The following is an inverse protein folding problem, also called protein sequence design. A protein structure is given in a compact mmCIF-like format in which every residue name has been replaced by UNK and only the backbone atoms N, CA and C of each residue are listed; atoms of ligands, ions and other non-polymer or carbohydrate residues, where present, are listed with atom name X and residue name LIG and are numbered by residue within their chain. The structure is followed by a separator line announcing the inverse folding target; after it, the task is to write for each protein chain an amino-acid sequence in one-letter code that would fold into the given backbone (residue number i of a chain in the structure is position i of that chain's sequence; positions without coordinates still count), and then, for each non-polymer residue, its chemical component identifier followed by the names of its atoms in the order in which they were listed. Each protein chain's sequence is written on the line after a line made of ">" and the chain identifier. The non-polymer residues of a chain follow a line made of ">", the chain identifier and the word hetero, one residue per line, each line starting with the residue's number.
data_IF_286355150024
#
_entry.id   IF_286355150024
#
_cell.length_a   1.000
_cell.length_b   1.000
_cell.length_c   1.000
_cell.angle_alpha   90.00
_cell.angle_beta   90.00
_cell.angle_gamma   90.00
#
_symmetry.space_group_name_H-M   'P 1'
#
loop_
_entity.id
_entity.type
_entity.pdbx_description
1 polymer ?
#
# COMPACT_ATOMS: atom_id res chain seq x y z
N UNK A 1 6.96 -6.77 -20.66
CA UNK A 1 7.16 -5.57 -20.95
C UNK A 1 7.91 -4.50 -19.50
N UNK A 2 9.04 -4.32 -19.80
CA UNK A 2 10.01 -3.55 -18.39
C UNK A 2 10.19 -2.18 -18.65
N UNK A 3 9.21 -1.43 -17.43
CA UNK A 3 8.75 -0.11 -17.72
C UNK A 3 10.22 0.68 -17.09
N UNK A 4 10.59 1.12 -17.43
CA UNK A 4 11.95 2.09 -17.59
C UNK A 4 11.84 2.67 -16.65
N UNK A 5 12.31 2.75 -14.96
CA UNK A 5 12.25 3.86 -13.43
C UNK A 5 12.99 4.89 -14.53
N UNK A 6 12.18 6.00 -14.47
CA UNK A 6 12.80 7.23 -14.70
C UNK A 6 13.94 7.49 -13.40
N UNK A 7 15.01 8.04 -13.26
CA UNK A 7 15.96 8.22 -12.12
C UNK A 7 16.13 9.58 -11.35
N UNK A 8 14.87 9.87 -11.89
CA UNK A 8 14.25 11.31 -11.15
C UNK A 8 13.34 11.48 -10.09
N UNK A 9 12.65 10.17 -9.03
CA UNK A 9 12.25 10.12 -8.01
C UNK A 9 12.61 8.95 -7.16
N UNK A 10 13.89 9.62 -6.62
CA UNK A 10 15.13 8.67 -5.87
C UNK A 10 14.73 9.65 -3.97
N UNK A 11 14.29 9.63 -3.18
CA UNK A 11 15.03 10.18 -2.10
C UNK A 11 14.13 11.66 -1.54
N UNK A 12 12.67 11.29 -1.61
CA UNK A 12 12.01 12.22 -0.18
C UNK A 12 13.25 11.62 1.23
N UNK A 13 13.85 12.07 1.52
CA UNK A 13 14.88 11.62 2.76
C UNK A 13 13.82 11.50 4.11
N UNK A 14 13.50 10.33 3.55
CA UNK A 14 12.71 10.01 5.05
C UNK A 14 13.79 9.66 5.75
N UNK A 15 13.86 10.63 7.08
CA UNK A 15 14.43 9.96 8.36
C UNK A 15 13.71 9.07 9.35
N UNK A 16 13.87 8.08 8.77
CA UNK A 16 13.18 6.64 9.55
C UNK A 16 14.15 6.41 10.97
N UNK A 17 13.41 7.39 12.22
CA UNK A 17 14.12 6.78 13.16
C UNK A 17 14.92 5.04 13.30
N UNK A 18 15.82 5.25 13.63
CA UNK A 18 16.72 4.30 13.87
C UNK A 18 16.08 2.98 14.40
N UNK A 19 15.39 3.07 15.65
CA UNK A 19 14.64 2.29 16.23
C UNK A 19 13.33 1.74 15.51
N UNK A 20 12.89 2.36 14.50
CA UNK A 20 12.11 1.66 13.72
C UNK A 20 12.55 0.98 12.79
N UNK A 21 13.29 0.44 12.22
CA UNK A 21 14.41 0.22 11.69
C UNK A 21 14.53 -0.91 12.44
N UNK A 22 15.46 -1.12 13.57
CA UNK A 22 15.85 -2.01 13.91
C UNK A 22 14.15 -3.20 14.62
N UNK A 23 13.36 -2.56 14.83
CA UNK A 23 11.76 -2.88 14.81
C UNK A 23 11.18 -4.06 13.99
N UNK A 24 11.50 -3.78 12.52
CA UNK A 24 11.52 -4.20 11.45
C UNK A 24 11.93 -4.96 10.82
N UNK A 25 13.07 -4.87 11.43
CA UNK A 25 14.56 -6.31 10.99
C UNK A 25 14.37 -7.30 12.19
N UNK A 26 13.73 -6.97 13.42
CA UNK A 26 13.05 -7.94 14.46
C UNK A 26 12.25 -8.58 14.00
N UNK A 27 11.17 -8.10 13.34
CA UNK A 27 9.99 -8.76 12.68
C UNK A 27 10.40 -9.72 11.39
N UNK A 28 11.21 -9.12 11.20
CA UNK A 28 11.52 -9.78 9.53
C UNK A 28 12.31 -11.03 9.93
N UNK A 29 13.37 -11.49 11.13
CA UNK A 29 13.67 -12.71 11.11
C UNK A 29 12.76 -13.65 11.84
N UNK A 30 11.63 -13.16 11.98
CA UNK A 30 10.41 -14.34 12.66
C UNK A 30 10.64 -15.37 11.69
N UNK A 31 10.20 -16.58 12.52
CA UNK A 31 9.73 -17.75 11.14
C UNK A 31 8.35 -17.48 10.85
N UNK A 32 8.73 -17.97 9.21
CA UNK A 32 7.87 -17.86 8.09
C UNK A 32 5.76 -17.73 9.11
N UNK A 33 5.60 -19.36 9.69
CA UNK A 33 4.93 -19.75 10.45
C UNK A 33 4.73 -18.70 11.46
N UNK A 34 5.62 -17.77 12.32
CA UNK A 34 4.81 -17.18 12.89
C UNK A 34 4.54 -15.81 12.49
N UNK A 35 5.10 -15.34 10.97
CA UNK A 35 4.78 -14.16 10.13
C UNK A 35 3.44 -14.46 9.38
N UNK A 36 3.15 -15.49 9.21
CA UNK A 36 1.66 -15.94 8.62
C UNK A 36 0.80 -15.71 9.58
N UNK A 37 1.10 -16.34 10.85
CA UNK A 37 -0.24 -15.86 12.10
C UNK A 37 -0.13 -15.06 12.44
N UNK A 38 0.70 -14.05 12.64
CA UNK A 38 0.62 -12.34 12.99
C UNK A 38 0.12 -11.61 11.94
N UNK A 39 0.71 -11.46 10.76
CA UNK A 39 1.03 -10.86 10.21
C UNK A 39 -0.64 -10.00 9.41
N UNK A 40 -1.32 -10.99 9.31
CA UNK A 40 -2.91 -10.58 9.16
C UNK A 40 -3.45 -9.49 9.86
N UNK A 41 -4.32 -8.59 10.02
CA UNK A 41 -4.70 -7.66 10.80
C UNK A 41 -5.85 -7.36 10.04
N UNK A 42 -7.60 -7.39 10.42
CA UNK A 42 -8.47 -7.33 10.45
C UNK A 42 -8.88 -5.63 10.25
N UNK A 43 -8.12 -5.31 9.08
CA UNK A 43 -8.09 -3.69 8.58
C UNK A 43 -9.55 -3.47 7.69
N UNK A 44 -10.57 -3.03 8.23
CA UNK A 44 -11.33 -2.04 7.42
C UNK A 44 -10.82 -1.34 6.89
N UNK A 45 -10.92 -1.34 4.87
CA UNK A 45 -10.92 -0.27 4.24
C UNK A 45 -11.85 0.07 3.52
N UNK A 46 -12.48 1.23 4.32
CA UNK A 46 -13.33 1.92 4.02
C UNK A 46 -13.58 2.11 2.21
N UNK A 47 -14.58 2.57 2.07
CA UNK A 47 -15.51 2.15 0.76
C UNK A 47 -15.13 0.90 -0.27
N UNK A 48 -14.06 0.75 -0.15
CA UNK A 48 -13.58 -0.82 -0.34
C UNK A 48 -14.71 -1.91 -0.06
N UNK A 49 -14.41 -2.12 1.25
CA UNK A 49 -15.28 -3.22 2.30
C UNK A 49 -16.66 -2.92 1.97
N UNK A 50 -17.12 -1.87 2.08
CA UNK A 50 -19.14 -1.44 1.66
C UNK A 50 -19.54 -2.11 0.47
N UNK A 51 -18.48 -2.56 -0.51
CA UNK A 51 -19.56 -3.16 -1.22
C UNK A 51 -19.00 -4.22 -1.79
N UNK A 52 -20.02 -5.14 -2.24
CA UNK A 52 -19.38 -6.47 -2.83
C UNK A 52 -18.86 -6.66 -4.15
N UNK A 53 -19.02 -5.99 -4.99
CA UNK A 53 -17.82 -5.78 -6.15
C UNK A 53 -17.77 -4.44 -7.05
N UNK A 54 -16.74 -3.94 -7.66
CA UNK A 54 -17.39 -2.74 -8.00
C UNK A 54 -16.34 -3.37 -9.61
N UNK A 55 -16.58 -2.43 -10.46
CA UNK A 55 -15.95 -2.68 -12.34
C UNK A 55 -16.09 -1.49 -12.81
N UNK A 56 -15.48 -1.19 -13.59
CA UNK A 56 -15.16 0.06 -14.66
C UNK A 56 -14.77 -0.56 -16.23
N UNK A 57 -15.17 0.15 -16.64
CA UNK A 57 -15.31 -0.34 -18.45
C UNK A 57 -13.79 0.40 -18.60
N UNK A 58 -13.23 1.12 -18.06
CA UNK A 58 -11.53 2.01 -18.59
C UNK A 58 -10.47 2.42 -17.26
N UNK A 59 -9.80 2.20 -17.29
CA UNK A 59 -8.85 2.57 -16.19
C UNK A 59 -8.71 3.90 -15.90
N UNK A 60 -9.20 4.45 -16.84
CA UNK A 60 -9.14 6.30 -16.56
C UNK A 60 -10.21 6.56 -15.38
N UNK A 61 -11.65 5.90 -15.69
CA UNK A 61 -12.74 6.00 -14.67
C UNK A 61 -12.33 5.22 -13.12
N UNK A 62 -11.72 4.01 -12.95
CA UNK A 62 -10.82 3.81 -12.34
C UNK A 62 -10.42 4.48 -11.14
N UNK A 63 -9.39 5.09 -12.13
CA UNK A 63 -8.61 6.32 -11.31
C UNK A 63 -9.06 7.67 -10.64
N UNK A 64 -10.60 7.87 -11.81
CA UNK A 64 -11.39 8.82 -11.38
C UNK A 64 -11.47 9.06 -9.78
N UNK A 65 -12.21 7.94 -9.98
CA UNK A 65 -12.70 6.89 -8.83
C UNK A 65 -12.57 6.92 -7.52
N UNK A 66 -10.84 6.91 -7.86
CA UNK A 66 -9.95 6.11 -6.79
C UNK A 66 -9.88 7.06 -5.85
N UNK A 67 -9.31 8.09 -6.83
CA UNK A 67 -9.18 9.94 -6.11
C UNK A 67 -10.13 10.39 -5.58
N UNK A 68 -11.35 9.89 -6.00
CA UNK A 68 -12.80 11.04 -5.43
C UNK A 68 -12.77 10.16 -4.39
N UNK A 69 -12.88 8.70 -3.94
CA UNK A 69 -13.79 8.03 -3.06
C UNK A 69 -13.05 7.58 -2.03
N UNK A 70 -11.41 7.33 -2.45
CA UNK A 70 -10.59 5.94 -1.49
C UNK A 70 -9.97 7.30 -0.41
N UNK A 71 -9.99 7.10 0.48
CA UNK A 71 -8.85 7.99 1.47
C UNK A 71 -7.42 7.69 0.92
N UNK A 72 -6.87 8.82 1.08
CA UNK A 72 -5.48 9.03 0.87
C UNK A 72 -4.38 7.89 0.99
N UNK A 73 -4.38 7.55 2.35
CA UNK A 73 -3.48 6.49 3.11
C UNK A 73 -3.61 4.93 2.31
N UNK A 74 -5.12 4.86 1.15
CA UNK A 74 -4.75 3.71 1.11
C UNK A 74 -3.71 3.65 -0.45
N UNK A 75 -3.37 4.94 -0.73
CA UNK A 75 -2.48 4.78 -1.98
C UNK A 75 -3.41 3.95 -3.37
N UNK A 76 -4.11 4.52 -3.61
CA UNK A 76 -4.53 4.27 -5.29
C UNK A 76 -4.86 5.64 -5.87
N UNK A 77 -4.96 6.80 -5.22
CA UNK A 77 -4.49 8.21 -5.99
C UNK A 77 -3.74 8.08 -6.83
N UNK A 78 -3.92 9.02 -7.96
CA UNK A 78 -2.12 8.86 -8.51
C UNK A 78 -1.29 9.85 -7.38
N UNK A 79 0.18 9.51 -7.97
CA UNK A 79 1.42 10.25 -7.02
C UNK A 79 2.12 11.25 -8.19
#
# INVERSE_FOLDING_TARGET
>A
MNVPMSKEQTQGEWNIPREWLEEFEAAARRPLALRMRYAFIHTYKPVLDDAGYRSFDTMEEYRRWCEKNLPDWLGYARV
#
